data_IF_222532752570
#
_entry.id   IF_222532752570
#
_cell.length_a   1.000
_cell.length_b   1.000
_cell.length_c   1.000
_cell.angle_alpha   90.00
_cell.angle_beta   90.00
_cell.angle_gamma   90.00
#
_symmetry.space_group_name_H-M   'P 1'
#
loop_
_entity.id
_entity.type
_entity.pdbx_description
1 polymer ?
#
# COMPACT_ATOMS: atom_id res chain seq x y z
N UNK A 1 8.50 -65.55 45.43
CA UNK A 1 7.50 -65.16 47.06
C UNK A 1 6.92 -64.52 46.31
N UNK A 2 5.28 -64.86 46.28
CA UNK A 2 4.73 -64.78 47.71
C UNK A 2 4.49 -63.40 48.15
N UNK A 3 3.48 -62.88 48.85
CA UNK A 3 1.74 -62.80 48.54
C UNK A 3 1.50 -61.44 49.02
N UNK A 4 0.14 -61.69 48.79
CA UNK A 4 -0.77 -60.10 49.21
C UNK A 4 -0.67 -59.85 50.84
N UNK A 5 -1.26 -58.76 51.11
CA UNK A 5 -2.39 -58.64 51.65
C UNK A 5 -3.13 -57.64 51.22
N UNK A 6 -4.65 -57.58 51.69
CA UNK A 6 -5.74 -56.26 51.24
C UNK A 6 -6.06 -55.79 52.63
N UNK A 7 -6.88 -54.67 52.11
CA UNK A 7 -8.41 -54.45 52.75
C UNK A 7 -8.30 -52.56 52.38
N UNK A 8 -9.35 -52.45 51.57
CA UNK A 8 -11.31 -51.58 52.03
C UNK A 8 -10.61 -50.63 53.38
N UNK A 9 -11.27 -49.53 52.88
CA UNK A 9 -12.55 -49.10 51.99
C UNK A 9 -12.86 -47.67 52.66
N UNK A 10 -13.85 -46.61 51.84
CA UNK A 10 -14.42 -45.74 52.81
C UNK A 10 -13.84 -44.21 52.97
N UNK A 11 -14.61 -43.08 51.43
CA UNK A 11 -15.53 -41.85 52.08
C UNK A 11 -14.96 -41.13 52.56
N UNK A 12 -15.49 -39.85 51.55
CA UNK A 12 -15.66 -38.55 51.50
C UNK A 12 -15.20 -37.57 50.16
N UNK A 13 -15.70 -37.40 48.87
CA UNK A 13 -16.65 -35.93 49.25
C UNK A 13 -15.58 -35.01 49.39
N UNK A 14 -15.43 -34.75 47.58
CA UNK A 14 -15.34 -32.96 47.34
C UNK A 14 -16.55 -32.15 47.92
N UNK A 15 -16.21 -31.37 48.20
CA UNK A 15 -16.61 -29.46 48.17
C UNK A 15 -15.49 -28.81 49.16
N UNK A 16 -14.94 -27.55 47.82
CA UNK A 16 -14.55 -26.65 48.45
C UNK A 16 -14.82 -25.71 47.30
N UNK A 17 -16.03 -24.83 47.43
CA UNK A 17 -16.05 -23.41 47.63
C UNK A 17 -15.55 -22.83 46.42
N UNK A 18 -16.40 -22.31 45.56
CA UNK A 18 -16.23 -20.89 44.73
C UNK A 18 -17.72 -20.28 44.63
N UNK A 19 -17.99 -19.90 45.81
CA UNK A 19 -19.30 -18.59 45.56
C UNK A 19 -18.28 -17.50 45.76
N UNK A 20 -18.30 -16.21 45.31
CA UNK A 20 -19.60 -15.28 45.30
C UNK A 20 -19.36 -14.55 44.15
N UNK A 21 -20.55 -13.87 43.20
CA UNK A 21 -20.41 -12.59 42.59
C UNK A 21 -20.26 -12.48 40.77
N UNK A 22 -21.14 -13.24 40.40
CA UNK A 22 -21.69 -12.64 39.02
C UNK A 22 -23.13 -13.48 39.05
N UNK A 23 -24.06 -12.25 39.23
CA UNK A 23 -25.18 -12.25 39.03
C UNK A 23 -25.98 -10.86 39.85
N UNK A 24 -25.85 -9.64 39.36
CA UNK A 24 -26.96 -8.88 39.80
C UNK A 24 -26.49 -7.27 39.13
N UNK A 25 -26.89 -7.19 37.91
CA UNK A 25 -27.10 -5.35 37.63
C UNK A 25 -27.45 -5.59 35.89
N UNK A 26 -28.43 -5.86 35.51
CA UNK A 26 -28.87 -6.01 34.16
C UNK A 26 -30.33 -5.58 34.05
N UNK A 27 -30.76 -4.87 35.18
CA UNK A 27 -32.34 -4.73 35.79
C UNK A 27 -32.60 -3.17 35.50
N UNK A 28 -31.58 -2.17 35.98
CA UNK A 28 -31.72 -0.87 36.83
C UNK A 28 -31.74 0.00 35.82
N UNK A 29 -31.64 -0.02 34.67
CA UNK A 29 -31.70 1.48 34.10
C UNK A 29 -33.00 1.29 32.71
N UNK A 30 -33.97 0.88 32.81
CA UNK A 30 -35.82 0.66 32.20
C UNK A 30 -36.48 0.83 32.89
N UNK A 31 -36.65 1.31 34.47
CA UNK A 31 -37.68 2.04 35.07
C UNK A 31 -37.42 3.87 35.90
N UNK A 32 -36.44 4.15 35.02
CA UNK A 32 -36.26 6.03 35.46
C UNK A 32 -36.73 6.65 34.38
N UNK A 33 -37.39 6.39 33.39
CA UNK A 33 -38.02 7.44 32.22
C UNK A 33 -40.00 7.04 31.86
N UNK A 34 -40.07 6.99 33.58
CA UNK A 34 -41.61 6.79 33.95
C UNK A 34 -41.76 7.14 35.11
N UNK A 35 -42.15 8.37 35.79
CA UNK A 35 -42.64 9.01 36.76
C UNK A 35 -41.78 10.10 37.07
N UNK A 36 -42.38 11.36 36.26
CA UNK A 36 -42.36 12.27 36.59
C UNK A 36 -42.43 13.46 35.50
N UNK A 37 -44.36 12.86 35.22
CA UNK A 37 -45.07 14.22 34.77
C UNK A 37 -46.04 14.62 35.88
N UNK A 38 -46.06 15.85 36.50
CA UNK A 38 -46.68 16.76 36.67
C UNK A 38 -46.80 17.66 37.49
N UNK A 39 -46.85 19.70 36.96
CA UNK A 39 -47.27 20.58 37.75
C UNK A 39 -46.07 20.93 37.98
N UNK A 40 -45.63 22.51 37.00
CA UNK A 40 -44.91 23.64 37.43
C UNK A 40 -45.00 24.99 36.49
N UNK A 41 -45.74 25.91 36.54
CA UNK A 41 -45.96 26.89 36.02
C UNK A 41 -44.97 27.87 35.75
N UNK A 42 -44.97 28.86 34.92
CA UNK A 42 -44.29 30.21 34.61
C UNK A 42 -43.01 30.02 34.65
N UNK A 43 -42.21 30.37 33.59
CA UNK A 43 -41.70 31.68 32.93
C UNK A 43 -41.14 31.90 31.79
N UNK A 44 -41.05 32.98 31.12
CA UNK A 44 -40.83 33.61 29.78
C UNK A 44 -39.60 33.33 29.66
N UNK A 45 -38.60 32.50 28.92
CA UNK A 45 -37.20 32.65 28.45
C UNK A 45 -37.01 32.76 26.86
N UNK A 46 -37.22 33.81 26.17
CA UNK A 46 -36.81 33.20 24.71
C UNK A 46 -35.78 33.03 24.36
N UNK A 47 -35.76 31.43 23.80
CA UNK A 47 -34.20 30.58 22.94
C UNK A 47 -33.87 31.56 22.20
N UNK A 48 -32.43 31.68 22.11
CA UNK A 48 -32.08 32.51 20.94
C UNK A 48 -31.40 31.63 19.78
N UNK A 49 -31.91 31.86 18.91
CA UNK A 49 -32.07 30.95 17.10
C UNK A 49 -30.91 29.75 17.27
N UNK A 50 -31.20 28.57 17.31
CA UNK A 50 -29.83 27.75 16.63
C UNK A 50 -29.14 27.97 15.25
N UNK A 51 -27.97 28.29 15.24
CA UNK A 51 -27.31 28.27 14.25
C UNK A 51 -27.66 26.98 13.44
N UNK A 52 -28.25 27.11 12.18
CA UNK A 52 -29.07 26.23 11.02
C UNK A 52 -27.87 26.31 10.44
N UNK A 53 -26.82 25.11 10.57
CA UNK A 53 -25.84 24.40 10.25
C UNK A 53 -26.28 23.89 8.96
N UNK A 54 -26.82 24.69 7.51
CA UNK A 54 -27.09 23.85 6.53
C UNK A 54 -25.82 22.87 6.52
N UNK A 55 -26.90 21.47 6.92
CA UNK A 55 -26.17 20.03 6.00
C UNK A 55 -25.92 20.23 4.81
N UNK A 56 -24.51 20.62 4.44
CA UNK A 56 -24.33 20.41 3.32
C UNK A 56 -25.10 19.00 2.49
N UNK A 57 -25.89 18.87 1.49
CA UNK A 57 -26.13 17.18 0.65
C UNK A 57 -24.89 16.70 0.42
N UNK A 58 -24.42 15.36 0.76
CA UNK A 58 -23.36 14.85 0.63
C UNK A 58 -23.67 14.73 -1.49
N UNK A 59 -24.04 14.69 -1.91
CA UNK A 59 -23.86 14.70 -3.13
C UNK A 59 -23.04 16.12 -3.96
N UNK A 60 -23.03 16.59 -3.78
CA UNK A 60 -22.59 17.83 -4.30
C UNK A 60 -21.04 18.31 -3.82
N UNK A 61 -20.70 17.27 -3.27
CA UNK A 61 -18.63 17.46 -2.74
C UNK A 61 -18.18 16.07 -4.17
N UNK A 62 -18.88 15.74 -4.85
CA UNK A 62 -18.52 14.93 -5.71
C UNK A 62 -17.97 15.43 -6.99
N UNK A 63 -18.14 16.60 -7.10
CA UNK A 63 -17.85 17.34 -8.62
C UNK A 63 -16.93 18.15 -8.82
N UNK A 64 -15.70 17.87 -8.23
CA UNK A 64 -14.23 18.66 -7.72
C UNK A 64 -13.33 18.01 -8.69
N UNK A 65 -13.57 16.71 -8.69
CA UNK A 65 -12.16 15.53 -9.23
C UNK A 65 -12.53 15.37 -10.35
N UNK A 66 -12.37 16.20 -12.21
CA UNK A 66 -12.88 15.40 -13.08
C UNK A 66 -11.48 15.72 -13.81
N UNK A 67 -11.49 14.58 -14.61
CA UNK A 67 -10.08 14.57 -15.75
C UNK A 67 -9.78 15.80 -16.48
N UNK A 68 -10.73 16.74 -16.87
CA UNK A 68 -10.72 17.89 -16.95
C UNK A 68 -9.97 19.01 -16.28
N UNK A 69 -10.37 18.83 -15.12
CA UNK A 69 -9.33 19.82 -14.22
C UNK A 69 -8.57 19.07 -13.88
N UNK A 70 -7.79 17.88 -14.45
CA UNK A 70 -6.28 17.67 -14.00
C UNK A 70 -5.86 17.67 -15.48
N UNK A 71 -6.19 17.44 -16.23
CA UNK A 71 -5.76 17.56 -17.62
C UNK A 71 -5.43 18.76 -18.07
N UNK A 72 -5.95 20.10 -17.54
CA UNK A 72 -5.48 21.60 -17.46
C UNK A 72 -5.05 22.12 -16.68
N UNK A 73 -4.44 21.05 -15.56
CA UNK A 73 -3.31 21.64 -14.57
C UNK A 73 -2.15 21.74 -14.94
N UNK A 74 -1.50 23.36 -14.97
CA UNK A 74 -0.25 23.68 -15.17
C UNK A 74 1.18 22.92 -14.21
N UNK A 75 0.98 22.30 -13.13
CA UNK A 75 1.33 21.84 -12.12
C UNK A 75 1.17 20.12 -11.53
N UNK A 76 2.26 20.04 -11.41
CA UNK A 76 2.53 18.34 -10.31
C UNK A 76 1.61 18.36 -9.26
N UNK A 77 1.20 17.33 -9.19
CA UNK A 77 0.40 17.02 -8.24
C UNK A 77 1.06 16.53 -6.98
N UNK A 78 2.26 16.75 -6.67
CA UNK A 78 3.38 16.20 -5.80
C UNK A 78 4.21 17.82 -5.37
N UNK A 79 4.74 18.59 -5.79
CA UNK A 79 5.25 19.62 -5.06
C UNK A 79 5.57 20.66 -5.97
N UNK A 80 5.94 22.44 -5.48
CA UNK A 80 6.46 22.98 -6.56
C UNK A 80 7.94 22.10 -7.11
N UNK A 81 8.78 21.66 -6.59
CA UNK A 81 10.23 20.99 -7.16
C UNK A 81 9.65 20.03 -8.93
N UNK A 82 9.08 19.15 -7.87
CA UNK A 82 7.98 18.12 -9.19
C UNK A 82 7.50 19.29 -10.32
N UNK A 83 6.76 20.14 -10.22
CA UNK A 83 6.27 21.18 -10.83
C UNK A 83 7.29 21.95 -11.87
N UNK A 84 8.44 22.54 -11.26
CA UNK A 84 10.04 23.00 -11.86
C UNK A 84 10.70 21.94 -12.96
N UNK A 85 10.31 20.54 -12.52
CA UNK A 85 11.19 19.67 -13.88
C UNK A 85 9.73 19.77 -14.81
N UNK A 86 8.87 20.02 -15.26
CA UNK A 86 8.24 19.90 -16.38
C UNK A 86 7.32 18.93 -16.72
N UNK A 87 6.57 18.45 -17.64
CA UNK A 87 6.16 17.49 -18.13
C UNK A 87 6.69 16.61 -18.37
N UNK A 88 6.14 15.33 -18.86
CA UNK A 88 6.78 13.92 -19.34
C UNK A 88 7.77 13.43 -18.47
N UNK A 89 7.32 13.28 -17.06
CA UNK A 89 8.22 12.60 -15.87
C UNK A 89 8.31 11.28 -16.14
N UNK A 90 9.08 10.31 -15.45
CA UNK A 90 9.42 8.93 -15.20
C UNK A 90 9.49 8.92 -13.63
N UNK A 91 8.30 8.34 -13.22
CA UNK A 91 8.26 8.49 -11.90
C UNK A 91 8.58 6.97 -10.74
N UNK A 92 9.27 7.04 -9.89
CA UNK A 92 9.24 5.61 -8.48
C UNK A 92 8.44 6.13 -7.66
N UNK A 93 7.51 5.82 -7.23
CA UNK A 93 6.55 6.33 -6.18
C UNK A 93 7.06 5.23 -5.08
N UNK A 94 7.29 6.51 -4.17
CA UNK A 94 7.13 5.71 -2.16
C UNK A 94 6.23 6.43 -1.76
N UNK A 95 5.71 5.65 -0.56
CA UNK A 95 4.67 5.88 0.35
C UNK A 95 5.49 5.49 1.84
N UNK A 96 5.91 6.58 2.32
CA UNK A 96 6.71 6.69 3.93
C UNK A 96 5.85 7.91 5.04
N UNK A 97 5.28 6.69 5.72
CA UNK A 97 4.98 7.23 6.83
C UNK A 97 5.46 6.63 8.39
N UNK A 98 5.51 7.08 9.17
CA UNK A 98 6.58 6.55 10.54
C UNK A 98 5.53 5.63 11.57
N UNK A 99 5.75 4.87 12.46
CA UNK A 99 5.16 4.04 13.72
C UNK A 99 4.36 4.68 14.26
N UNK A 100 4.28 6.47 14.41
CA UNK A 100 3.47 7.34 15.11
C UNK A 100 2.39 8.03 14.53
N UNK A 101 2.55 7.47 12.98
CA UNK A 101 1.44 8.54 12.18
C UNK A 101 -0.18 7.23 12.17
N UNK A 102 -0.74 8.50 11.87
CA UNK A 102 -2.28 7.76 11.94
C UNK A 102 -2.83 6.67 11.07
N UNK A 103 -2.01 6.10 10.53
CA UNK A 103 -1.76 4.80 9.73
C UNK A 103 -1.37 3.92 9.79
N UNK A 104 -0.05 3.62 10.99
CA UNK A 104 0.49 2.30 11.17
C UNK A 104 0.39 3.17 12.83
N UNK A 105 0.39 1.89 13.89
CA UNK A 105 1.54 1.45 15.02
C UNK A 105 2.41 0.54 14.88
N UNK A 106 3.43 0.75 14.20
CA UNK A 106 4.06 -1.11 14.26
C UNK A 106 5.63 -0.18 14.20
N UNK A 107 6.58 -0.80 14.79
CA UNK A 107 7.85 -0.55 14.89
C UNK A 107 8.36 -0.63 13.65
N UNK A 108 8.19 -1.29 13.08
CA UNK A 108 8.51 -1.61 11.14
C UNK A 108 8.44 -0.40 10.31
N UNK A 109 8.06 0.06 10.64
CA UNK A 109 7.50 2.02 10.27
C UNK A 109 8.47 3.00 10.79
N UNK A 110 9.59 2.58 11.98
CA UNK A 110 10.41 3.49 12.81
C UNK A 110 11.07 4.30 11.56
N UNK A 111 11.50 5.09 11.76
CA UNK A 111 12.45 6.34 10.63
C UNK A 111 13.87 6.02 11.27
N UNK A 112 14.27 5.32 11.80
CA UNK A 112 15.84 5.36 12.27
C UNK A 112 16.01 3.87 11.79
N UNK A 113 15.37 2.61 12.46
CA UNK A 113 15.68 1.25 12.14
C UNK A 113 15.40 0.62 11.24
N UNK A 114 13.91 1.38 10.37
CA UNK A 114 13.77 0.72 9.22
C UNK A 114 13.43 1.87 7.91
N UNK A 115 13.12 2.81 7.77
CA UNK A 115 12.85 3.77 7.04
C UNK A 115 13.60 4.32 6.63
N UNK A 116 15.04 4.71 7.38
CA UNK A 116 16.34 5.45 6.33
C UNK A 116 16.93 4.40 6.46
N UNK A 117 17.57 2.91 6.67
CA UNK A 117 18.11 1.97 6.25
C UNK A 117 17.97 0.92 4.93
N UNK A 118 16.47 1.70 4.53
CA UNK A 118 15.85 0.93 3.64
C UNK A 118 16.11 2.18 2.00
N UNK A 119 15.45 3.11 2.50
CA UNK A 119 15.50 4.24 1.90
C UNK A 119 16.89 4.74 1.01
N UNK A 120 17.80 5.16 2.02
CA UNK A 120 19.43 5.23 1.77
C UNK A 120 20.05 4.50 0.28
N UNK A 121 19.95 2.81 0.90
CA UNK A 121 20.60 1.84 -0.61
C UNK A 121 19.52 1.94 -1.39
N UNK A 122 18.26 1.82 -1.36
CA UNK A 122 17.02 2.06 -2.32
C UNK A 122 17.31 3.59 -3.28
N UNK A 123 17.90 4.39 -2.87
CA UNK A 123 17.71 5.75 -3.68
C UNK A 123 18.97 5.49 -4.29
N UNK A 124 20.13 4.98 -3.97
CA UNK A 124 21.34 4.70 -4.45
C UNK A 124 21.46 3.56 -5.41
N UNK A 125 20.79 2.67 -5.35
CA UNK A 125 19.97 1.72 -6.66
C UNK A 125 19.75 2.25 -7.60
N UNK A 126 18.41 2.95 -7.20
CA UNK A 126 17.65 3.37 -8.87
C UNK A 126 18.93 4.34 -8.84
N UNK A 127 19.75 5.60 -8.64
CA UNK A 127 20.45 6.05 -9.28
C UNK A 127 21.49 5.63 -10.29
N UNK A 128 21.69 4.50 -9.94
CA UNK A 128 22.58 3.56 -10.92
C UNK A 128 21.92 2.84 -11.96
N UNK A 129 20.83 2.32 -11.62
CA UNK A 129 19.98 1.32 -12.14
C UNK A 129 19.40 2.19 -13.23
N UNK A 130 18.10 3.21 -13.12
CA UNK A 130 17.40 4.15 -13.66
C UNK A 130 17.50 5.50 -13.58
N UNK A 131 18.83 6.07 -13.97
CA UNK A 131 19.41 7.43 -13.96
C UNK A 131 18.40 8.64 -14.34
N UNK A 132 17.66 8.34 -15.10
CA UNK A 132 16.57 8.86 -15.75
C UNK A 132 15.18 8.79 -14.80
N UNK A 133 15.11 8.23 -14.23
CA UNK A 133 14.38 8.09 -13.25
C UNK A 133 13.71 9.11 -11.91
N UNK A 134 12.99 9.61 -11.53
CA UNK A 134 12.25 10.75 -10.52
C UNK A 134 12.48 10.18 -9.66
N UNK A 135 12.75 9.57 -8.55
CA UNK A 135 12.19 9.42 -7.26
C UNK A 135 11.27 10.25 -6.58
N UNK A 136 9.74 10.03 -6.54
CA UNK A 136 8.76 10.47 -5.45
C UNK A 136 8.15 9.88 -4.16
N UNK A 137 8.84 11.09 -3.05
CA UNK A 137 8.23 9.90 -1.68
C UNK A 137 6.95 10.88 -1.15
N UNK A 138 6.20 10.28 -1.28
CA UNK A 138 4.42 10.85 -0.85
C UNK A 138 5.05 10.20 0.88
N UNK A 139 4.83 11.22 1.36
CA UNK A 139 5.21 11.34 2.96
C UNK A 139 4.67 12.46 4.08
N UNK A 140 4.51 11.41 5.45
CA UNK A 140 3.88 12.03 6.48
C UNK A 140 5.32 11.87 7.59
N UNK A 141 5.69 13.22 7.56
CA UNK A 141 6.89 13.66 8.55
C UNK A 141 6.53 13.26 10.12
N UNK A 142 5.41 12.62 10.33
CA UNK A 142 5.35 12.78 11.82
C UNK A 142 6.13 11.28 12.17
N UNK A 143 6.77 11.73 13.87
CA UNK A 143 7.99 11.14 14.41
C UNK A 143 9.01 11.25 13.50
N UNK A 144 9.54 11.88 12.48
CA UNK A 144 10.56 12.19 12.29
C UNK A 144 11.59 13.21 12.68
N UNK A 145 12.70 13.64 13.20
CA UNK A 145 13.79 14.20 13.42
C UNK A 145 13.69 15.54 12.43
N UNK A 146 14.41 16.54 12.56
CA UNK A 146 14.53 18.13 11.48
C UNK A 146 15.86 17.52 11.21
N UNK A 147 16.60 16.15 11.19
CA UNK A 147 17.72 16.17 10.56
C UNK A 147 17.30 15.20 9.32
N UNK A 148 16.76 14.00 9.90
CA UNK A 148 16.27 13.33 8.54
C UNK A 148 15.43 14.53 7.38
N UNK A 149 14.32 15.06 8.14
CA UNK A 149 13.37 16.26 6.82
C UNK A 149 14.44 16.86 6.00
N UNK A 150 15.44 17.64 7.03
CA UNK A 150 17.17 17.88 6.08
C UNK A 150 17.44 16.95 5.03
N UNK A 151 17.23 15.77 5.18
CA UNK A 151 18.14 14.78 4.38
C UNK A 151 17.57 14.51 3.42
N UNK A 152 16.57 13.90 3.31
CA UNK A 152 15.32 13.75 2.52
C UNK A 152 15.29 15.25 1.49
N UNK A 153 15.27 16.20 1.61
CA UNK A 153 15.12 17.06 1.07
C UNK A 153 16.43 17.63 0.39
N UNK A 154 17.71 17.11 0.65
CA UNK A 154 19.10 17.28 0.10
C UNK A 154 19.36 16.39 -0.76
N UNK A 155 18.96 15.54 -1.08
CA UNK A 155 19.02 14.38 -1.82
C UNK A 155 18.61 14.86 -3.87
N UNK A 156 19.28 14.47 -4.49
CA UNK A 156 19.53 14.73 -5.51
C UNK A 156 18.64 13.78 -6.32
N UNK A 157 17.91 14.26 -7.53
CA UNK A 157 16.66 13.58 -7.91
C UNK A 157 15.68 12.92 -7.08
N UNK A 158 15.17 13.40 -5.75
CA UNK A 158 14.28 12.62 -5.66
C UNK A 158 13.65 14.40 -5.00
N UNK A 159 12.22 13.85 -5.10
CA UNK A 159 11.00 14.93 -5.31
C UNK A 159 10.39 14.75 -4.09
N UNK A 160 10.07 15.43 -2.87
CA UNK A 160 9.09 15.03 -2.16
C UNK A 160 8.14 15.71 -1.72
N UNK A 161 6.86 14.93 -1.87
CA UNK A 161 4.98 15.50 -1.70
C UNK A 161 5.03 15.03 -0.44
N UNK A 162 4.89 15.90 0.37
CA UNK A 162 4.16 16.39 2.15
C UNK A 162 3.05 15.97 1.65
N UNK A 163 2.29 14.70 2.11
CA UNK A 163 0.82 14.51 2.52
C UNK A 163 0.01 15.71 2.84
N UNK A 164 0.70 16.71 4.13
CA UNK A 164 -0.34 17.72 4.55
C UNK A 164 -0.58 18.72 3.46
N UNK A 165 0.28 19.13 2.05
CA UNK A 165 0.59 20.10 1.39
C UNK A 165 0.53 19.78 -0.21
N UNK A 166 0.20 18.56 -0.20
CA UNK A 166 -0.33 18.54 -1.87
C UNK A 166 -0.78 19.34 -2.70
N UNK A 167 -0.22 19.57 -3.67
CA UNK A 167 -1.04 20.60 -4.78
C UNK A 167 -2.49 19.91 -5.38
N UNK A 168 -3.71 21.07 -5.37
CA UNK A 168 -4.54 20.46 -5.88
C UNK A 168 -5.39 19.92 -4.24
N UNK A 169 -4.68 19.12 -3.43
CA UNK A 169 -5.55 17.96 -2.53
C UNK A 169 -5.32 19.12 -1.36
N UNK A 170 -4.10 19.45 -1.11
CA UNK A 170 -3.77 20.06 0.48
C UNK A 170 -3.64 19.09 1.45
N UNK A 171 -4.36 18.83 3.01
CA UNK A 171 -4.10 17.77 3.69
C UNK A 171 -5.40 16.40 3.46
N UNK A 172 -6.10 17.08 2.34
CA UNK A 172 -7.46 16.41 2.32
C UNK A 172 -7.03 14.76 1.79
N UNK A 173 -6.29 14.29 1.12
CA UNK A 173 -5.89 12.72 1.17
C UNK A 173 -5.66 12.12 2.01
N UNK A 174 -5.08 13.02 3.45
CA UNK A 174 -4.72 12.31 4.58
C UNK A 174 -5.85 11.92 5.49
N UNK A 175 -7.17 12.53 5.05
CA UNK A 175 -8.32 12.08 6.12
C UNK A 175 -8.82 10.39 5.85
N UNK A 176 -8.35 9.92 4.55
CA UNK A 176 -8.99 8.78 3.76
C UNK A 176 -8.14 7.98 3.25
N UNK A 177 -7.09 8.04 2.16
CA UNK A 177 -6.52 7.37 1.40
C UNK A 177 -5.49 6.91 2.58
N UNK A 178 -5.43 5.39 2.95
CA UNK A 178 -4.30 4.73 3.37
C UNK A 178 -3.09 4.87 2.95
N UNK A 179 -1.89 4.92 4.04
CA UNK A 179 -0.67 5.44 3.49
C UNK A 179 0.29 3.95 2.45
N UNK A 180 -0.19 3.52 2.41
CA UNK A 180 0.19 2.58 1.10
C UNK A 180 -0.25 2.79 0.03
N UNK A 181 -1.28 3.50 -0.26
CA UNK A 181 -1.71 4.00 -1.36
C UNK A 181 -1.11 5.19 -1.71
N UNK A 182 -1.00 6.13 -1.45
CA UNK A 182 -0.23 7.34 -1.42
C UNK A 182 0.76 6.94 -2.80
N UNK A 183 1.34 6.37 -2.98
CA UNK A 183 1.97 6.20 -4.46
C UNK A 183 1.98 5.52 -5.56
N UNK A 184 0.29 5.71 -5.35
CA UNK A 184 -0.65 5.18 -6.77
C UNK A 184 -1.21 6.90 -7.50
N UNK A 185 -1.20 7.85 -6.47
CA UNK A 185 -1.38 9.10 -6.61
C UNK A 185 -0.81 9.48 -7.93
N UNK A 186 0.55 8.84 -8.37
CA UNK A 186 0.79 9.97 -9.74
C UNK A 186 0.27 8.99 -11.09
N UNK A 187 -0.48 8.00 -10.93
CA UNK A 187 -1.22 7.54 -12.10
C UNK A 187 -1.94 8.93 -12.30
N UNK A 188 -2.64 9.98 -11.58
CA UNK A 188 -3.52 11.12 -11.56
C UNK A 188 -2.44 12.33 -12.29
N UNK A 189 -1.36 12.49 -12.15
CA UNK A 189 -0.54 13.41 -12.45
C UNK A 189 -0.36 13.51 -13.65
N UNK A 190 -0.57 15.07 -14.15
CA UNK A 190 -0.77 15.56 -15.63
C UNK A 190 1.08 15.46 -16.05
N UNK A 191 1.78 15.34 -15.63
CA UNK A 191 3.43 15.38 -15.30
C UNK A 191 3.67 14.59 -15.59
N UNK A 192 3.27 13.38 -15.30
CA UNK A 192 3.64 11.93 -15.27
C UNK A 192 3.59 11.25 -16.50
N UNK A 193 4.80 10.52 -16.84
CA UNK A 193 4.30 9.59 -18.59
C UNK A 193 4.80 8.58 -18.16
N UNK A 194 5.37 8.16 -16.96
CA UNK A 194 5.51 6.47 -16.80
C UNK A 194 5.78 6.48 -15.03
N UNK A 195 4.63 5.45 -14.53
CA UNK A 195 5.33 5.83 -13.06
C UNK A 195 5.60 4.34 -12.87
N UNK A 196 6.25 3.60 -11.26
CA UNK A 196 6.30 2.60 -10.45
C UNK A 196 5.90 2.77 -9.32
N UNK A 197 4.87 1.87 -8.72
CA UNK A 197 5.02 1.85 -7.30
C UNK A 197 5.69 0.53 -6.71
N UNK A 198 6.43 1.51 -5.36
CA UNK A 198 7.41 0.50 -4.95
C UNK A 198 7.20 0.61 -3.73
N UNK A 199 7.51 -0.67 -2.90
CA UNK A 199 7.94 -0.65 -1.11
C UNK A 199 9.05 -0.24 -1.08
N UNK A 200 9.60 0.56 0.01
CA UNK A 200 10.72 0.56 0.50
C UNK A 200 11.99 -0.02 0.99
N UNK A 201 11.40 -1.04 1.02
CA UNK A 201 12.47 -2.10 2.02
C UNK A 201 13.02 -2.90 0.42
N UNK A 202 12.48 -2.62 -0.48
CA UNK A 202 12.68 -4.21 -1.58
C UNK A 202 13.71 -3.31 -2.44
N UNK A 203 15.23 -4.05 -2.93
CA UNK A 203 16.35 -3.24 -3.00
C UNK A 203 15.54 -3.61 -5.21
N UNK A 204 16.12 -2.28 -5.53
CA UNK A 204 15.67 -2.22 -7.06
C UNK A 204 17.49 -2.89 -8.10
N UNK A 205 17.29 -3.97 -8.66
CA UNK A 205 18.00 -4.82 -9.04
C UNK A 205 18.07 -4.84 -10.67
N UNK A 206 18.83 -5.56 -11.16
CA UNK A 206 19.01 -5.49 -12.44
C UNK A 206 17.71 -6.20 -13.47
N UNK A 207 17.90 -7.49 -12.61
CA UNK A 207 16.54 -7.96 -13.24
C UNK A 207 14.78 -7.02 -13.68
N UNK A 208 14.64 -6.53 -12.60
CA UNK A 208 13.95 -5.49 -12.61
C UNK A 208 13.69 -4.30 -14.05
N UNK A 209 15.14 -3.66 -13.54
CA UNK A 209 15.34 -2.53 -15.21
C UNK A 209 14.76 -3.36 -16.28
N UNK A 210 15.67 -4.59 -16.64
CA UNK A 210 15.13 -5.43 -17.76
C UNK A 210 13.88 -5.35 -18.07
N UNK A 211 13.00 -5.88 -17.09
CA UNK A 211 11.50 -5.96 -17.71
C UNK A 211 10.85 -4.39 -17.40
N UNK A 212 11.77 -3.27 -17.09
CA UNK A 212 10.85 -2.18 -17.54
C UNK A 212 11.85 -1.80 -18.50
N UNK A 213 12.53 -2.15 -19.11
CA UNK A 213 13.50 -1.55 -20.21
C UNK A 213 12.40 -2.57 -21.48
N UNK A 214 12.00 -3.77 -21.38
CA UNK A 214 11.37 -4.20 -22.34
C UNK A 214 9.88 -3.88 -22.16
N UNK A 215 9.08 -3.58 -21.59
CA UNK A 215 8.04 -2.48 -21.18
C UNK A 215 8.23 -1.37 -22.11
N UNK A 216 9.34 -0.84 -21.57
CA UNK A 216 9.30 0.92 -22.53
C UNK A 216 9.60 0.77 -24.07
N UNK A 217 9.93 -0.44 -24.55
CA UNK A 217 10.37 -0.75 -25.93
C UNK A 217 9.03 -0.39 -27.11
N UNK A 218 9.57 -0.06 -28.04
CA UNK A 218 8.43 0.41 -28.80
C UNK A 218 7.27 -0.39 -29.17
N UNK A 219 8.02 -1.86 -29.35
CA UNK A 219 7.29 -3.25 -29.31
C UNK A 219 5.77 -3.63 -28.39
N UNK A 220 6.12 -2.53 -26.97
CA UNK A 220 5.18 -2.87 -25.79
C UNK A 220 4.64 -1.48 -25.65
N UNK A 221 4.84 -0.99 -26.92
CA UNK A 221 3.98 0.65 -26.59
C UNK A 221 2.76 0.60 -26.47
N UNK A 222 1.97 -0.26 -26.32
CA UNK A 222 0.62 -0.58 -26.36
C UNK A 222 -0.01 -1.47 -24.98
N UNK A 223 1.23 -1.40 -24.29
CA UNK A 223 1.14 -1.95 -23.12
C UNK A 223 1.38 -0.80 -21.99
N UNK A 224 0.03 -0.41 -21.56
CA UNK A 224 -0.30 0.83 -20.44
C UNK A 224 0.07 0.17 -19.17
N UNK A 225 0.23 -0.82 -18.83
CA UNK A 225 0.67 -1.19 -17.40
C UNK A 225 1.94 -2.68 -17.61
N UNK A 226 2.29 -2.81 -16.13
CA UNK A 226 3.41 -3.76 -16.02
C UNK A 226 3.64 -3.98 -14.99
N UNK A 227 3.96 -5.28 -14.44
CA UNK A 227 3.48 -6.18 -13.61
C UNK A 227 3.74 -7.40 -13.30
N UNK A 228 4.98 -7.48 -12.01
CA UNK A 228 5.97 -8.52 -11.89
C UNK A 228 5.41 -9.01 -10.76
N UNK A 229 5.58 -10.75 -11.11
CA UNK A 229 5.06 -11.72 -9.82
C UNK A 229 6.21 -12.75 -9.69
N UNK A 230 7.20 -12.41 -9.06
CA UNK A 230 8.65 -12.92 -8.72
C UNK A 230 8.97 -14.23 -8.11
N UNK A 231 7.47 -14.28 -7.25
CA UNK A 231 7.80 -15.13 -5.88
C UNK A 231 6.68 -16.37 -5.88
N UNK A 232 6.62 -17.48 -5.26
CA UNK A 232 5.58 -18.17 -5.13
C UNK A 232 4.66 -17.90 -3.84
N UNK A 233 4.82 -16.45 -3.12
CA UNK A 233 4.01 -15.81 -2.37
C UNK A 233 3.12 -14.71 -3.01
N UNK A 234 3.66 -14.36 -4.80
CA UNK A 234 3.31 -13.20 -5.83
C UNK A 234 2.24 -13.30 -6.32
N UNK A 235 0.93 -14.72 -5.57
CA UNK A 235 0.03 -15.52 -6.46
C UNK A 235 -0.57 -14.11 -6.80
N UNK A 236 -1.27 -12.88 -6.14
CA UNK A 236 -2.03 -11.94 -6.50
C UNK A 236 -2.18 -11.41 -7.69
N UNK A 237 -3.48 -10.77 -8.39
CA UNK A 237 -2.85 -9.91 -9.34
C UNK A 237 -1.98 -9.17 -9.80
N UNK A 238 -2.19 -7.85 -8.37
CA UNK A 238 -0.96 -6.74 -8.92
C UNK A 238 -0.60 -6.77 -7.15
N UNK A 239 0.63 -7.22 -6.85
CA UNK A 239 1.34 -6.53 -5.95
C UNK A 239 1.28 -4.64 -5.81
N UNK A 240 1.19 -4.37 -4.72
CA UNK A 240 1.52 -3.17 -3.91
C UNK A 240 2.57 -2.66 -4.70
N UNK A 241 3.81 -3.08 -4.49
CA UNK A 241 5.43 -2.71 -5.19
C UNK A 241 5.88 -2.77 -6.15
N UNK A 242 5.11 -3.52 -6.87
CA UNK A 242 5.80 -4.52 -8.05
C UNK A 242 4.96 -4.58 -9.10
N UNK A 243 4.30 -3.28 -9.77
CA UNK A 243 3.84 -2.49 -10.56
C UNK A 243 4.07 -1.39 -11.21
N UNK A 244 3.69 -0.69 -12.38
CA UNK A 244 3.99 0.13 -13.06
C UNK A 244 2.68 0.83 -13.99
N UNK A 245 2.33 2.19 -14.26
CA UNK A 245 1.70 2.32 -15.37
C UNK A 245 2.20 3.24 -16.63
N UNK A 246 1.62 3.62 -17.29
CA UNK A 246 2.22 4.62 -18.80
C UNK A 246 0.90 5.48 -18.34
N UNK A 247 0.75 6.39 -17.66
CA UNK A 247 -0.23 7.97 -17.62
C UNK A 247 -0.13 8.28 -19.35
N UNK A 248 1.43 8.70 -19.89
CA UNK A 248 1.90 9.45 -21.39
C UNK A 248 0.65 9.03 -22.44
N UNK A 249 0.02 7.60 -22.21
CA UNK A 249 0.18 6.94 -23.22
C UNK A 249 -1.85 6.40 -23.09
N UNK A 250 -2.10 6.69 -21.87
CA UNK A 250 -3.42 6.41 -21.73
C UNK A 250 -4.50 7.40 -20.47
N UNK A 251 -3.80 8.55 -20.01
CA UNK A 251 -4.29 9.24 -19.03
C UNK A 251 -5.68 9.60 -18.82
N UNK A 252 -6.20 9.90 -19.67
CA UNK A 252 -8.14 9.63 -19.70
C UNK A 252 -8.77 8.13 -19.01
N UNK A 253 -7.99 6.69 -19.89
CA UNK A 253 -8.44 5.74 -19.54
C UNK A 253 -8.04 5.50 -17.81
N UNK A 254 -7.03 5.89 -17.58
CA UNK A 254 -5.98 5.48 -16.09
C UNK A 254 -6.77 6.34 -15.43
N UNK A 255 -7.01 7.99 -15.35
CA UNK A 255 -7.66 8.57 -14.26
C UNK A 255 -8.98 7.80 -14.44
N UNK A 256 -9.97 7.04 -15.30
CA UNK A 256 -11.18 6.98 -14.79
C UNK A 256 -10.87 5.21 -13.82
N UNK A 257 -10.02 4.57 -14.19
CA UNK A 257 -9.49 3.55 -13.53
C UNK A 257 -9.04 3.87 -12.14
N UNK A 258 -8.44 5.04 -11.70
CA UNK A 258 -8.15 5.35 -10.56
C UNK A 258 -9.23 6.19 -9.48
N UNK A 259 -10.13 6.48 -10.41
CA UNK A 259 -10.60 7.65 -9.79
C UNK A 259 -11.22 7.31 -8.33
N UNK A 260 -11.86 6.09 -8.13
CA UNK A 260 -11.87 5.42 -7.18
C UNK A 260 -10.88 5.90 -5.54
N UNK A 261 -9.80 5.75 -6.19
CA UNK A 261 -8.64 6.39 -4.71
C UNK A 261 -8.79 8.02 -4.43
N UNK A 262 -9.79 8.89 -5.19
CA UNK A 262 -10.13 9.93 -4.80
C UNK A 262 -11.72 10.18 -4.12
N UNK A 263 -12.17 8.69 -4.02
CA UNK A 263 -13.75 8.68 -3.02
C UNK A 263 -13.22 8.32 -1.62
N UNK A 264 -13.57 9.13 -0.78
CA UNK A 264 -13.68 8.96 0.60
C UNK A 264 -14.25 7.80 0.61
N UNK A 265 -15.44 7.69 0.61
CA UNK A 265 -16.59 6.29 1.14
C UNK A 265 -15.93 4.97 0.41
N UNK A 266 -14.91 4.89 -0.70
CA UNK A 266 -14.05 4.12 -1.50
C UNK A 266 -12.59 3.53 -0.98
N UNK A 267 -12.25 4.79 -0.68
CA UNK A 267 -10.62 4.62 -1.06
C UNK A 267 -10.51 4.13 0.79
N UNK A 268 -11.62 4.71 2.22
CA UNK A 268 -11.50 4.67 3.20
C UNK A 268 -11.38 2.52 3.65
N UNK A 269 -12.36 1.75 2.90
CA UNK A 269 -12.16 0.33 3.09
C UNK A 269 -10.75 -0.37 2.84
N UNK A 270 -9.74 0.26 2.47
CA UNK A 270 -8.47 -0.36 1.84
C UNK A 270 -6.92 -0.69 2.94
N UNK A 271 -7.63 -0.61 4.13
CA UNK A 271 -6.50 -0.10 5.00
C UNK A 271 -5.73 -1.85 5.21
N UNK A 272 -4.56 -1.70 5.70
CA UNK A 272 -3.59 -3.39 6.02
C UNK A 272 -2.84 -3.18 4.77
N UNK A 273 -3.57 -4.69 3.98
CA UNK A 273 -3.16 -5.39 2.71
C UNK A 273 -4.10 -4.94 1.79
N UNK A 274 -4.66 -3.43 1.87
CA UNK A 274 -6.01 -3.03 1.18
C UNK A 274 -5.62 -2.48 -0.20
N UNK A 275 -4.16 -2.34 -0.13
CA UNK A 275 -3.57 -1.62 -1.51
C UNK A 275 -3.58 -2.51 -2.20
N UNK A 276 -3.19 -4.20 -2.36
CA UNK A 276 -3.29 -4.92 -3.20
C UNK A 276 -5.27 -5.03 -3.62
N UNK A 277 -5.73 -5.33 -2.44
CA UNK A 277 -6.93 -5.27 -3.03
C UNK A 277 -7.73 -4.50 -3.57
N UNK A 278 -7.71 -3.21 -3.47
CA UNK A 278 -7.72 -2.29 -3.98
C UNK A 278 -7.79 -2.13 -5.78
N UNK A 279 -6.36 -2.66 -5.87
CA UNK A 279 -5.59 -3.32 -7.24
C UNK A 279 -6.27 -4.01 -7.84
N UNK A 280 -6.38 -5.71 -7.27
CA UNK A 280 -7.74 -6.35 -7.51
C UNK A 280 -8.67 -6.42 -7.74
N UNK A 281 -10.00 -5.57 -6.95
CA UNK A 281 -11.42 -5.20 -7.18
C UNK A 281 -11.56 -3.93 -8.40
N UNK A 282 -10.42 -2.75 -8.51
CA UNK A 282 -10.72 -2.02 -9.38
C UNK A 282 -10.12 -1.55 -10.26
N UNK A 283 -8.92 -2.45 -10.66
CA UNK A 283 -7.67 -1.85 -11.29
C UNK A 283 -7.43 -3.49 -12.49
N UNK A 284 -7.34 -4.38 -12.08
CA UNK A 284 -7.43 -5.74 -12.77
C UNK A 284 -7.87 -5.69 -13.56
N UNK A 285 -8.73 -6.26 -13.46
CA UNK A 285 -9.97 -6.52 -14.77
C UNK A 285 -9.99 -5.49 -15.92
N UNK A 286 -9.68 -3.98 -15.61
CA UNK A 286 -9.36 -3.04 -16.01
C UNK A 286 -8.30 -2.68 -17.30
N UNK A 287 -7.12 -3.67 -16.86
CA UNK A 287 -6.13 -3.60 -17.57
C UNK A 287 -5.25 -4.69 -17.74
N UNK A 288 -5.79 -5.67 -17.51
CA UNK A 288 -5.13 -7.22 -17.67
C UNK A 288 -5.08 -7.71 -19.43
N UNK A 289 -5.67 -6.97 -19.62
CA UNK A 289 -5.56 -7.15 -21.35
C UNK A 289 -4.37 -6.01 -22.13
N UNK A 290 -3.98 -5.04 -21.45
CA UNK A 290 -3.36 -4.47 -21.62
C UNK A 290 -1.79 -4.22 -20.65
N UNK A 291 -1.86 -4.88 -20.14
CA UNK A 291 -0.72 -5.46 -19.34
C UNK A 291 0.53 -5.89 -19.91
N UNK A 292 1.39 -5.37 -19.81
CA UNK A 292 3.01 -6.31 -20.04
C UNK A 292 3.28 -7.11 -18.53
N UNK A 293 3.20 -8.38 -18.58
CA UNK A 293 3.34 -8.92 -17.16
C UNK A 293 4.65 -9.99 -17.18
N UNK A 294 5.33 -10.20 -16.17
CA UNK A 294 6.50 -11.12 -16.24
C UNK A 294 6.12 -11.82 -14.80
N UNK A 295 6.51 -13.53 -14.93
CA UNK A 295 5.61 -14.58 -14.01
C UNK A 295 7.10 -15.49 -13.41
N UNK A 296 7.00 -16.17 -12.51
CA UNK A 296 7.98 -17.00 -12.14
C UNK A 296 7.09 -18.00 -11.81
N UNK A 297 6.11 -17.65 -10.99
CA UNK A 297 5.51 -19.31 -10.55
C UNK A 297 3.77 -19.45 -11.04
N UNK A 298 2.87 -18.61 -11.48
CA UNK A 298 1.53 -17.69 -11.82
C UNK A 298 1.59 -17.70 -13.20
N UNK A 299 2.55 -17.86 -14.36
CA UNK A 299 2.10 -18.11 -15.58
C UNK A 299 0.84 -18.59 -16.38
N UNK A 300 0.91 -19.74 -15.72
CA UNK A 300 -0.49 -20.47 -16.24
C UNK A 300 -1.82 -19.93 -15.59
N UNK A 301 -1.95 -19.16 -14.36
CA UNK A 301 -2.98 -18.44 -13.87
C UNK A 301 -2.74 -17.25 -14.63
N UNK A 302 -1.92 -16.60 -14.93
CA UNK A 302 -2.18 -15.24 -15.41
C UNK A 302 -1.82 -15.90 -16.87
N UNK A 303 -2.96 -16.07 -17.72
CA UNK A 303 -2.57 -16.10 -19.09
C UNK A 303 -1.88 -15.03 -19.70
N UNK A 304 -0.79 -14.95 -20.72
CA UNK A 304 -0.05 -14.16 -21.06
C UNK A 304 0.70 -13.40 -20.49
N UNK A 305 1.18 -13.77 -19.18
CA UNK A 305 2.53 -13.52 -18.68
C UNK A 305 3.87 -14.40 -18.94
N UNK A 306 4.90 -13.68 -19.28
CA UNK A 306 5.89 -14.13 -19.56
C UNK A 306 7.25 -14.64 -18.87
N UNK A 307 7.66 -15.31 -18.93
CA UNK A 307 8.89 -15.64 -17.96
C UNK A 307 9.63 -14.87 -18.12
N UNK A 308 10.15 -14.19 -16.92
CA UNK A 308 11.16 -13.16 -16.21
C UNK A 308 12.67 -13.57 -17.40
N UNK A 309 13.14 -12.49 -18.28
CA UNK A 309 14.03 -12.56 -18.85
C UNK A 309 15.47 -12.64 -18.24
N UNK A 310 15.57 -12.86 -17.23
CA UNK A 310 17.11 -13.40 -16.68
C UNK A 310 16.65 -14.42 -15.44
N UNK A 311 17.99 -15.50 -15.26
CA UNK A 311 17.93 -16.07 -13.88
C UNK A 311 17.91 -15.74 -13.03
N UNK A 312 17.56 -15.90 -11.90
CA UNK A 312 17.40 -15.25 -10.27
C UNK A 312 19.38 -16.03 -10.40
N UNK A 313 20.16 -15.26 -9.28
CA UNK A 313 21.62 -15.79 -8.56
C UNK A 313 21.26 -16.73 -7.53
N UNK A 314 20.51 -16.80 -7.04
CA UNK A 314 19.71 -17.32 -6.02
C UNK A 314 18.11 -17.53 -5.69
N UNK A 315 17.39 -18.32 -5.38
CA UNK A 315 16.15 -18.38 -4.97
C UNK A 315 15.55 -17.24 -4.16
N UNK A 316 16.09 -16.87 -3.65
CA UNK A 316 15.64 -15.91 -2.39
C UNK A 316 16.00 -14.50 -2.83
N UNK A 317 16.64 -14.46 -4.44
CA UNK A 317 17.44 -12.99 -4.80
C UNK A 317 15.88 -13.01 -5.49
N UNK A 318 14.32 -12.44 -4.80
CA UNK A 318 13.08 -12.17 -6.18
C UNK A 318 12.86 -10.74 -6.01
N UNK A 319 12.49 -10.61 -7.14
CA UNK A 319 11.69 -8.90 -7.07
C UNK A 319 10.60 -8.74 -6.02
N UNK A 320 10.83 -7.76 -5.23
CA UNK A 320 9.78 -7.82 -4.31
C UNK A 320 10.33 -8.11 -2.49
N UNK A 321 11.36 -8.50 -2.68
CA UNK A 321 12.05 -9.65 -1.01
C UNK A 321 12.19 -8.25 -0.18
N UNK A 322 12.14 -8.95 1.35
CA UNK A 322 12.14 -7.57 2.07
C UNK A 322 13.93 -7.53 2.12
N UNK A 323 14.82 -6.56 2.35
CA UNK A 323 15.96 -6.26 2.89
C UNK A 323 16.30 -6.90 4.06
N UNK A 324 17.22 -7.80 4.40
CA UNK A 324 18.42 -8.06 3.39
C UNK A 324 17.80 -9.33 2.82
N UNK A 325 17.80 -9.03 1.13
CA UNK A 325 17.59 -10.42 0.41
C UNK A 325 18.54 -10.37 -0.69
N UNK A 326 19.11 -11.27 -0.76
CA UNK A 326 20.03 -11.26 -1.97
C UNK A 326 21.40 -11.53 -1.51
N UNK A 327 21.87 -11.51 -0.40
CA UNK A 327 23.21 -11.31 0.20
C UNK A 327 24.47 -12.92 0.64
N UNK A 328 23.61 -13.55 1.82
CA UNK A 328 24.14 -14.61 1.74
C UNK A 328 23.52 -16.36 0.91
N UNK A 329 23.56 -17.21 0.68
CA UNK A 329 23.60 -18.18 0.32
C UNK A 329 22.51 -18.57 1.10
N UNK A 330 23.13 -18.86 2.57
CA UNK A 330 22.50 -19.67 3.58
C UNK A 330 20.69 -18.68 4.21
N UNK A 331 20.95 -17.32 3.68
CA UNK A 331 20.02 -16.34 4.02
C UNK A 331 18.07 -17.30 3.79
N UNK A 332 17.63 -17.64 4.73
CA UNK A 332 16.52 -17.86 5.16
C UNK A 332 15.24 -16.74 4.71
N UNK A 333 15.09 -17.03 3.54
CA UNK A 333 13.71 -16.29 2.86
C UNK A 333 12.33 -16.66 4.36
N UNK A 334 12.43 -15.21 4.74
CA UNK A 334 11.70 -15.12 6.05
C UNK A 334 10.24 -15.20 5.47
N UNK A 335 9.86 -15.41 4.08
CA UNK A 335 8.48 -15.62 3.50
C UNK A 335 8.78 -17.17 2.47
N UNK A 336 9.65 -17.89 3.57
CA UNK A 336 9.60 -19.50 3.05
C UNK A 336 10.83 -19.96 1.63
N UNK A 337 11.05 -20.68 2.01
CA UNK A 337 12.27 -21.29 0.78
C UNK A 337 11.87 -20.94 -0.55
N UNK A 338 12.47 -21.04 -0.90
CA UNK A 338 12.22 -20.87 -3.01
C UNK A 338 12.25 -21.37 -2.92
N UNK A 339 11.19 -21.90 -4.20
CA UNK A 339 10.97 -23.26 -4.68
C UNK A 339 11.56 -23.17 -6.18
N UNK A 340 11.57 -24.43 -6.90
CA UNK A 340 12.25 -24.06 -8.19
C UNK A 340 11.05 -23.72 -8.71
N UNK A 341 11.19 -22.80 -10.27
CA UNK A 341 10.31 -22.44 -11.03
C UNK A 341 9.57 -23.48 -11.69
N UNK A 342 8.29 -23.18 -11.94
CA UNK A 342 7.41 -24.59 -12.63
C UNK A 342 8.52 -24.30 -14.09
N UNK A 343 8.28 -25.52 -14.87
CA UNK A 343 8.94 -25.42 -16.24
C UNK A 343 8.20 -24.84 -17.11
N UNK A 344 6.91 -24.87 -16.74
CA UNK A 344 6.08 -24.20 -17.65
C UNK A 344 6.17 -22.17 -17.76
N UNK A 345 6.75 -21.98 -16.76
CA UNK A 345 6.92 -20.57 -16.61
C UNK A 345 8.48 -20.17 -16.61
N UNK A 346 9.12 -20.77 -17.07
CA UNK A 346 10.57 -20.57 -17.51
C UNK A 346 11.19 -20.79 -18.85
N UNK A 347 11.79 -19.28 -19.52
CA UNK A 347 12.04 -19.71 -20.82
C UNK A 347 12.03 -20.99 -21.79
N UNK A 348 11.44 -20.77 -22.66
CA UNK A 348 11.33 -21.62 -23.36
C UNK A 348 13.30 -22.09 -24.10
N UNK A 349 13.90 -21.23 -24.23
CA UNK A 349 15.48 -21.35 -24.79
C UNK A 349 16.43 -21.59 -23.06
N UNK A 350 15.77 -21.33 -22.15
CA UNK A 350 16.43 -21.42 -20.88
C UNK A 350 15.30 -22.35 -19.48
N UNK A 351 15.44 -23.54 -20.25
CA UNK A 351 14.51 -24.60 -19.12
C UNK A 351 15.65 -24.93 -18.25
N UNK A 352 16.74 -24.73 -18.10
CA UNK A 352 18.03 -25.19 -17.53
C UNK A 352 18.02 -24.28 -15.95
N UNK A 353 17.29 -23.10 -15.81
CA UNK A 353 16.97 -21.68 -14.89
C UNK A 353 15.77 -22.10 -13.63
N UNK A 354 16.17 -22.66 -12.57
CA UNK A 354 15.63 -23.73 -12.02
C UNK A 354 15.28 -22.29 -10.84
N UNK A 355 15.65 -21.07 -11.04
CA UNK A 355 15.06 -20.07 -10.40
C UNK A 355 14.74 -18.81 -11.44
N UNK A 356 14.44 -19.45 -12.40
CA UNK A 356 13.51 -17.60 -13.38
C UNK A 356 12.69 -16.89 -12.03
#
# INVERSE_FOLDING_TARGET
MIGRPTRRIFGRRCISLINVFFTVTVVTVIFINRLLSTNGSSESATKPPEPTTKLLDPIKTESVYTYENFAQLNESLCSKQSTARGPNQKIIALSIYGSTSKFTDNPMFSWDTSIFPFLKPLVNEIKVLLPSWIIRIYIDFTGSTQSQKTFLYSLPNVDICDMHSLPVFGAKLLDYLPGKMWRFTPVLDPFVDYFLSRDVDSPMVKRETETINIWLSDEHEKKIFHILRDHKQHGISILGGLWGAAPGRARRQLFDIFFPLLIPSIARKYNGSGDQDFLGQHVWEKVRSKALMFDSYFCRQYRGSRPFPTERPRGNCYLGCIRPCCINATDTDPIGSPEICPPACRPKDHQNWLYC
#
